data_IF_371874754339
#
_entry.id   IF_371874754339
#
_cell.length_a   1.000
_cell.length_b   1.000
_cell.length_c   1.000
_cell.angle_alpha   90.00
_cell.angle_beta   90.00
_cell.angle_gamma   90.00
#
_symmetry.space_group_name_H-M   'P 1'
#
loop_
_entity.id
_entity.type
_entity.pdbx_description
1 polymer ?
#
# COMPACT_ATOMS: atom_id res chain seq x y z
N UNK A 1 14.09 -8.97 -15.26
CA UNK A 1 13.04 -9.19 -15.25
C UNK A 1 13.32 -8.12 -13.98
N UNK A 2 11.76 -7.55 -13.73
CA UNK A 2 11.64 -6.60 -12.46
C UNK A 2 12.29 -6.69 -11.11
N UNK A 3 13.13 -6.25 -10.70
CA UNK A 3 13.80 -6.63 -9.41
C UNK A 3 13.70 -5.84 -8.37
N UNK A 4 13.03 -5.82 -7.47
CA UNK A 4 12.06 -5.46 -6.04
C UNK A 4 13.60 -6.30 -5.17
N UNK A 5 13.68 -5.35 -4.25
CA UNK A 5 14.40 -5.13 -2.96
C UNK A 5 13.91 -6.62 -2.25
N UNK A 6 14.83 -7.27 -1.32
CA UNK A 6 14.53 -7.88 -0.53
C UNK A 6 13.43 -7.97 0.74
N UNK A 7 13.88 -6.95 0.64
CA UNK A 7 12.59 -6.24 1.67
C UNK A 7 11.39 -6.58 1.70
N UNK A 8 10.91 -5.95 0.46
CA UNK A 8 9.58 -5.96 0.14
C UNK A 8 9.33 -7.48 -0.13
N UNK A 9 10.32 -8.00 -0.78
CA UNK A 9 9.73 -10.00 -1.00
C UNK A 9 9.84 -10.30 0.02
N UNK A 10 10.25 -10.21 1.26
CA UNK A 10 10.51 -11.22 2.28
C UNK A 10 8.84 -10.56 3.48
N UNK A 11 8.68 -9.32 3.23
CA UNK A 11 7.48 -8.53 3.76
C UNK A 11 6.31 -9.38 3.14
N UNK A 12 6.31 -9.58 1.78
CA UNK A 12 4.87 -10.16 0.99
C UNK A 12 5.11 -11.67 0.97
N UNK A 13 6.37 -11.95 1.49
CA UNK A 13 6.03 -13.34 1.67
C UNK A 13 6.04 -14.26 2.97
N UNK A 14 6.20 -13.45 3.80
CA UNK A 14 6.32 -13.71 5.24
C UNK A 14 5.03 -14.54 5.74
N UNK A 15 4.03 -13.78 5.82
CA UNK A 15 2.53 -14.28 5.52
C UNK A 15 2.82 -15.92 5.45
N UNK A 16 3.05 -15.89 4.16
CA UNK A 16 3.20 -17.36 3.10
C UNK A 16 4.22 -18.50 3.82
N UNK A 17 5.11 -18.23 4.84
CA UNK A 17 6.39 -18.97 5.48
C UNK A 17 5.90 -20.36 6.73
N UNK A 18 6.73 -21.14 6.45
CA UNK A 18 6.24 -22.11 8.16
C UNK A 18 4.48 -22.33 7.94
N UNK A 19 3.78 -22.08 7.01
CA UNK A 19 2.72 -22.69 6.94
C UNK A 19 1.93 -23.81 6.59
N UNK A 20 1.24 -24.26 6.81
CA UNK A 20 0.03 -25.54 6.33
C UNK A 20 -0.43 -25.69 5.23
N UNK A 21 0.16 -25.88 4.12
CA UNK A 21 -0.52 -26.31 2.83
C UNK A 21 -1.77 -26.78 2.70
N UNK A 22 -2.59 -26.09 2.14
CA UNK A 22 -4.30 -26.57 1.97
C UNK A 22 -4.26 -27.42 0.86
N UNK A 23 -4.07 -26.37 -0.78
CA UNK A 23 -4.10 -26.26 -1.78
C UNK A 23 -2.84 -25.85 -2.76
N UNK A 24 -2.72 -26.25 -3.13
CA UNK A 24 -1.92 -25.86 -4.10
C UNK A 24 -2.08 -26.25 -5.93
N UNK A 25 -2.07 -25.18 -6.84
CA UNK A 25 -2.08 -25.38 -8.07
C UNK A 25 -1.30 -24.47 -8.65
N UNK A 26 -0.81 -24.66 -9.75
CA UNK A 26 -0.22 -23.39 -10.72
C UNK A 26 -0.31 -22.13 -10.58
N UNK A 27 -1.70 -21.98 -10.46
CA UNK A 27 -2.11 -20.52 -10.17
C UNK A 27 -2.58 -20.00 -8.99
N UNK A 28 -3.00 -20.88 -8.03
CA UNK A 28 -3.47 -20.88 -6.61
C UNK A 28 -3.03 -21.75 -5.48
N UNK A 29 -2.89 -20.78 -4.35
CA UNK A 29 -2.05 -21.55 -3.28
C UNK A 29 -2.69 -20.81 -2.28
N UNK A 30 -3.34 -22.01 -1.26
CA UNK A 30 -4.05 -21.26 0.09
C UNK A 30 -3.12 -22.05 1.12
N UNK A 31 -2.97 -21.49 2.23
CA UNK A 31 -2.07 -21.80 3.41
C UNK A 31 -2.66 -21.51 4.75
N UNK A 32 -2.71 -22.50 5.95
CA UNK A 32 -2.91 -22.02 6.97
C UNK A 32 -1.33 -21.25 7.76
N UNK A 33 -1.85 -19.86 8.15
CA UNK A 33 -0.55 -19.55 8.91
C UNK A 33 -1.21 -18.81 10.46
N UNK A 34 -0.43 -19.51 11.17
CA UNK A 34 -0.48 -19.52 12.89
C UNK A 34 0.28 -18.25 12.79
N UNK A 35 0.59 -16.96 12.00
CA UNK A 35 1.71 -16.42 12.17
C UNK A 35 0.59 -15.03 11.83
N UNK A 36 -0.62 -15.30 11.36
CA UNK A 36 -0.93 -14.12 10.79
C UNK A 36 -1.81 -13.64 12.16
N UNK A 37 -1.88 -11.96 11.86
CA UNK A 37 -2.97 -11.33 13.37
C UNK A 37 -4.45 -11.87 13.52
N UNK A 38 -4.73 -12.06 14.61
CA UNK A 38 -6.52 -12.49 14.22
C UNK A 38 -7.15 -11.15 14.07
N UNK A 39 -6.40 -9.79 14.39
CA UNK A 39 -7.36 -8.60 13.48
C UNK A 39 -7.03 -8.48 11.75
N UNK A 40 -6.59 -9.45 11.10
CA UNK A 40 -6.67 -9.94 10.18
C UNK A 40 -6.31 -10.95 9.44
N UNK A 41 -7.00 -12.02 9.84
CA UNK A 41 -7.48 -13.23 9.85
C UNK A 41 -7.10 -14.08 8.49
N UNK A 42 -7.07 -13.02 7.37
CA UNK A 42 -7.08 -13.50 6.22
C UNK A 42 -5.48 -12.13 5.26
N UNK A 43 -5.09 -12.90 4.22
CA UNK A 43 -4.16 -12.43 3.02
C UNK A 43 -4.57 -12.88 2.30
N UNK A 44 -4.79 -11.74 0.76
CA UNK A 44 -4.90 -12.46 -0.51
C UNK A 44 -3.99 -11.42 -1.31
N UNK A 45 -2.93 -12.07 -1.96
CA UNK A 45 -1.61 -11.73 -2.62
C UNK A 45 -2.13 -11.93 -4.04
N UNK A 46 -2.28 -11.57 -5.15
CA UNK A 46 -2.66 -11.99 -6.76
C UNK A 46 -1.45 -11.11 -7.46
N UNK A 47 -0.37 -11.86 -7.90
CA UNK A 47 0.64 -11.35 -8.57
C UNK A 47 0.33 -10.47 -10.03
N UNK A 48 1.53 -10.29 -10.70
CA UNK A 48 0.58 -9.71 -12.30
C UNK A 48 0.87 -10.78 -12.90
N UNK A 49 1.45 -12.02 -13.08
CA UNK A 49 1.25 -13.18 -13.71
C UNK A 49 -0.27 -14.14 -13.35
N UNK A 50 -0.82 -13.42 -12.64
CA UNK A 50 -1.96 -14.24 -12.23
C UNK A 50 -2.05 -14.87 -11.40
N UNK A 51 -1.03 -15.50 -10.68
CA UNK A 51 -0.91 -16.23 -9.75
C UNK A 51 -1.53 -15.45 -8.30
N UNK A 52 -2.75 -16.66 -8.13
CA UNK A 52 -3.36 -15.83 -6.54
C UNK A 52 -2.98 -17.19 -5.02
N UNK A 53 -2.06 -16.20 -4.31
CA UNK A 53 -1.65 -16.77 -2.99
C UNK A 53 -2.57 -16.38 -1.73
N UNK A 54 -2.91 -16.92 -1.00
CA UNK A 54 -3.66 -16.69 0.04
C UNK A 54 -3.10 -17.61 1.77
N UNK A 55 -3.20 -16.44 2.37
CA UNK A 55 -2.72 -17.43 4.05
C UNK A 55 -4.10 -16.82 5.01
N UNK A 56 -4.37 -17.54 5.70
CA UNK A 56 -5.83 -17.65 6.26
C UNK A 56 -4.81 -18.08 7.91
N UNK A 57 -5.71 -17.57 8.89
CA UNK A 57 -5.50 -18.24 10.28
C UNK A 57 -6.01 -19.96 10.49
N UNK A 58 -5.16 -20.37 11.55
CA UNK A 58 -6.38 -21.23 11.56
C UNK A 58 -7.99 -21.50 11.86
N UNK A 59 -8.35 -20.47 12.61
CA UNK A 59 -9.65 -20.32 13.03
C UNK A 59 -10.31 -19.74 11.90
N UNK A 60 -10.11 -18.87 10.93
CA UNK A 60 -10.64 -18.48 9.69
C UNK A 60 -10.92 -19.97 8.94
N UNK A 61 -9.48 -21.28 8.77
CA UNK A 61 -9.54 -22.34 7.91
C UNK A 61 -10.36 -22.98 8.53
N UNK A 62 -10.53 -23.20 9.80
CA UNK A 62 -11.77 -24.16 10.33
C UNK A 62 -12.96 -23.87 10.09
N UNK A 63 -13.22 -22.30 10.21
CA UNK A 63 -14.74 -21.61 9.89
C UNK A 63 -14.72 -22.07 8.75
N UNK A 64 -14.22 -21.80 7.75
CA UNK A 64 -14.70 -22.20 5.73
C UNK A 64 -14.81 -23.35 5.70
N UNK A 65 -14.19 -24.47 6.62
CA UNK A 65 -14.48 -25.80 6.72
C UNK A 65 -13.69 -26.37 5.64
N UNK A 66 -12.26 -26.05 5.80
CA UNK A 66 -11.30 -26.18 5.06
C UNK A 66 -9.83 -27.08 5.35
N UNK A 67 -9.66 -28.38 4.44
CA UNK A 67 -9.10 -29.00 5.02
C UNK A 67 -7.67 -29.47 4.14
N UNK A 68 -6.36 -30.12 4.22
CA UNK A 68 -5.56 -30.21 3.47
C UNK A 68 -6.10 -31.37 2.45
N UNK A 69 -5.13 -30.74 1.29
CA UNK A 69 -5.04 -31.90 0.01
C UNK A 69 -6.44 -31.57 -0.64
N UNK A 70 -7.25 -30.66 -0.17
CA UNK A 70 -8.62 -30.88 -1.07
C UNK A 70 -8.47 -30.21 -2.34
N UNK A 71 -8.91 -30.52 -3.50
CA UNK A 71 -9.05 -29.88 -5.06
C UNK A 71 -9.93 -28.61 -5.05
N UNK A 72 -8.97 -27.39 -4.01
CA UNK A 72 -9.96 -26.19 -4.34
C UNK A 72 -9.66 -25.17 -5.67
N UNK A 73 -10.18 -24.68 -5.96
CA UNK A 73 -10.47 -23.64 -7.08
C UNK A 73 -10.46 -22.55 -6.55
N UNK A 74 -9.60 -21.21 -7.17
CA UNK A 74 -10.17 -19.47 -6.23
C UNK A 74 -11.33 -19.01 -6.70
N UNK A 75 -12.29 -19.85 -7.37
CA UNK A 75 -13.76 -19.54 -7.63
C UNK A 75 -14.65 -20.28 -6.29
N UNK A 76 -14.43 -21.68 -6.12
CA UNK A 76 -14.23 -22.32 -4.92
C UNK A 76 -14.51 -21.82 -3.53
N UNK A 77 -13.02 -21.16 -3.66
CA UNK A 77 -12.73 -20.22 -2.01
C UNK A 77 -13.34 -19.27 -2.04
N UNK A 78 -13.49 -18.34 -3.27
CA UNK A 78 -14.67 -16.72 -2.94
C UNK A 78 -15.65 -17.51 -2.63
N UNK A 79 -16.23 -18.71 -3.25
CA UNK A 79 -17.87 -19.58 -2.66
C UNK A 79 -18.30 -19.87 -1.43
N UNK A 80 -16.55 -20.08 -0.86
CA UNK A 80 -16.94 -20.59 0.83
C UNK A 80 -16.73 -19.43 1.58
N UNK A 81 -16.26 -18.59 1.43
CA UNK A 81 -15.85 -16.63 1.77
C UNK A 81 -17.26 -15.86 1.74
N UNK A 82 -17.94 -16.40 0.39
CA UNK A 82 -19.36 -15.96 0.44
C UNK A 82 -20.51 -16.59 1.74
N UNK A 83 -20.54 -17.61 1.19
CA UNK A 83 -21.29 -18.84 2.12
C UNK A 83 -21.30 -18.19 3.87
N UNK A 84 -19.71 -18.36 4.13
CA UNK A 84 -19.29 -17.48 5.18
C UNK A 84 -19.68 -16.50 5.95
N UNK A 85 -20.42 -15.62 4.90
CA UNK A 85 -20.20 -14.17 5.02
C UNK A 85 -19.06 -13.23 5.77
N UNK A 86 -18.23 -14.07 4.85
CA UNK A 86 -16.94 -13.05 4.99
C UNK A 86 -16.32 -12.37 3.96
N UNK A 87 -16.67 -11.33 4.01
CA UNK A 87 -16.06 -9.83 2.95
C UNK A 87 -14.83 -9.59 3.14
N UNK A 88 -14.23 -9.28 1.69
CA UNK A 88 -12.92 -8.66 1.61
C UNK A 88 -13.39 -7.24 1.90
N UNK A 89 -12.61 -6.26 2.24
CA UNK A 89 -12.55 -5.01 1.89
C UNK A 89 -12.12 -4.46 0.51
N UNK A 90 -11.61 -5.07 -0.13
CA UNK A 90 -11.46 -5.04 -1.89
C UNK A 90 -10.07 -4.68 -1.86
N UNK A 91 -9.41 -5.18 -3.04
CA UNK A 91 -8.06 -5.05 -3.06
C UNK A 91 -7.35 -3.81 -3.67
N UNK A 92 -6.26 -3.67 -2.85
CA UNK A 92 -5.28 -2.28 -3.53
C UNK A 92 -4.03 -2.72 -4.13
N UNK A 93 -3.42 -1.99 -5.18
CA UNK A 93 -2.59 -2.14 -5.57
C UNK A 93 -1.54 -1.63 -4.98
N UNK A 94 0.11 -2.31 -5.07
CA UNK A 94 1.19 -2.05 -3.89
C UNK A 94 2.01 -2.04 -5.27
N UNK A 95 2.23 -0.93 -5.27
CA UNK A 95 3.58 -0.42 -6.54
C UNK A 95 4.97 -0.01 -4.91
N UNK A 96 6.37 -0.38 -6.12
CA UNK A 96 7.52 -0.22 -5.15
C UNK A 96 8.56 0.16 -6.27
N UNK A 97 9.47 1.12 -6.08
CA UNK A 97 10.38 0.66 -7.33
C UNK A 97 11.20 -0.24 -7.16
N UNK A 98 11.65 -0.33 -8.53
CA UNK A 98 12.64 -1.48 -8.70
C UNK A 98 14.06 -0.53 -8.22
N UNK A 99 15.09 -1.93 -8.52
CA UNK A 99 16.41 -1.52 -7.73
C UNK A 99 16.75 -0.55 -8.19
N UNK A 100 17.12 -0.48 -10.14
CA UNK A 100 17.33 0.32 -10.80
C UNK A 100 16.58 1.68 -10.94
N UNK A 101 15.21 2.00 -10.40
CA UNK A 101 14.27 3.10 -10.26
C UNK A 101 14.87 3.68 -8.62
N UNK A 102 15.48 3.15 -7.84
CA UNK A 102 15.74 3.47 -6.90
C UNK A 102 17.28 3.89 -6.42
N UNK A 103 18.26 3.80 -7.96
CA UNK A 103 19.58 4.12 -7.92
C UNK A 103 19.34 5.78 -8.66
N UNK A 104 18.49 5.78 -9.55
CA UNK A 104 18.00 6.86 -9.89
C UNK A 104 17.45 8.14 -9.36
N UNK A 105 16.41 7.46 -8.49
CA UNK A 105 15.54 8.64 -7.46
C UNK A 105 16.81 8.77 -6.73
N UNK A 106 17.39 8.25 -6.19
CA UNK A 106 18.63 8.78 -5.04
C UNK A 106 19.35 10.06 -5.23
N UNK A 107 19.80 10.31 -7.05
CA UNK A 107 20.62 10.85 -7.52
C UNK A 107 19.43 12.33 -8.03
N UNK A 108 18.70 12.42 -7.60
CA UNK A 108 17.61 13.29 -8.42
C UNK A 108 17.82 14.40 -7.40
N UNK A 109 17.90 15.46 -7.80
CA UNK A 109 17.57 16.78 -7.09
C UNK A 109 16.16 17.21 -6.49
N UNK A 110 15.70 17.61 -5.41
CA UNK A 110 14.62 17.60 -5.13
C UNK A 110 14.40 19.21 -5.44
N UNK A 111 13.00 19.28 -5.95
CA UNK A 111 12.49 20.34 -6.67
C UNK A 111 12.72 21.12 -5.89
N UNK A 112 12.99 22.43 -6.28
CA UNK A 112 12.66 23.91 -5.41
C UNK A 112 11.29 24.14 -4.49
N UNK A 113 10.30 23.86 -5.03
CA UNK A 113 8.97 24.39 -4.49
C UNK A 113 8.34 22.89 -3.88
N UNK A 114 9.72 22.12 -3.10
CA UNK A 114 9.42 20.78 -2.32
C UNK A 114 10.31 20.84 -1.61
N UNK A 115 9.25 21.11 0.14
CA UNK A 115 10.17 21.00 1.00
C UNK A 115 9.72 19.99 2.31
N UNK A 116 10.18 19.40 3.22
CA UNK A 116 9.79 18.63 4.43
C UNK A 116 8.66 19.93 5.27
N UNK A 117 8.08 19.33 5.58
CA UNK A 117 6.48 20.24 6.64
C UNK A 117 7.60 19.55 7.97
N UNK A 118 7.04 20.54 9.18
CA UNK A 118 7.60 20.23 10.13
C UNK A 118 6.23 20.92 11.04
N UNK A 119 5.92 20.61 12.60
CA UNK A 119 5.37 21.13 13.35
C UNK A 119 5.05 22.69 13.27
N UNK A 120 5.88 23.40 12.75
CA UNK A 120 5.69 24.59 12.65
C UNK A 120 5.47 24.92 11.08
N UNK A 121 4.98 24.11 10.38
CA UNK A 121 3.74 24.33 9.30
C UNK A 121 2.47 24.19 9.52
N UNK A 122 2.41 23.91 10.43
CA UNK A 122 0.92 23.19 11.42
C UNK A 122 -0.36 24.45 10.63
N UNK A 123 -0.49 25.72 10.68
CA UNK A 123 -1.21 26.84 10.40
C UNK A 123 -1.33 26.46 8.72
N UNK A 124 -0.42 26.37 8.23
CA UNK A 124 -0.79 26.10 6.61
C UNK A 124 -1.06 24.93 6.48
N UNK A 125 -0.88 23.92 6.92
CA UNK A 125 -0.85 22.74 7.38
C UNK A 125 -2.45 22.49 6.95
N UNK A 126 -3.09 22.67 8.22
CA UNK A 126 -4.80 23.12 8.55
C UNK A 126 -5.18 23.50 7.54
N UNK A 127 -5.00 24.75 7.12
CA UNK A 127 -5.20 25.35 5.78
C UNK A 127 -5.79 24.43 4.67
N UNK A 128 -4.50 23.88 4.55
CA UNK A 128 -4.56 23.14 3.09
C UNK A 128 -5.32 22.03 3.78
N UNK A 129 -5.49 21.28 4.86
CA UNK A 129 -7.06 19.92 4.70
C UNK A 129 -7.93 20.69 4.61
N UNK A 130 -8.41 22.27 5.39
CA UNK A 130 -10.07 22.26 4.99
C UNK A 130 -10.14 23.46 3.72
N UNK A 131 -9.45 22.76 2.92
CA UNK A 131 -9.79 23.20 1.33
C UNK A 131 -10.01 21.37 0.57
N UNK A 132 -9.37 20.63 1.06
CA UNK A 132 -9.75 19.14 0.65
C UNK A 132 -11.23 18.84 1.16
N UNK A 133 -11.91 18.05 0.17
CA UNK A 133 -13.24 17.03 0.74
C UNK A 133 -13.04 16.08 1.37
N UNK A 134 -13.94 15.21 2.44
CA UNK A 134 -13.80 14.93 3.14
C UNK A 134 -13.56 13.45 2.92
N UNK A 135 -13.82 12.79 1.93
CA UNK A 135 -13.30 11.60 0.63
C UNK A 135 -12.03 12.04 0.61
N UNK A 136 -11.55 12.90 0.05
CA UNK A 136 -10.24 13.51 -0.19
C UNK A 136 -9.10 12.90 0.81
N UNK A 137 -9.85 13.51 2.61
CA UNK A 137 -8.59 13.35 3.42
C UNK A 137 -8.66 11.93 3.53
N UNK A 138 -10.06 11.69 3.66
CA UNK A 138 -10.29 9.88 4.58
C UNK A 138 -9.16 9.04 3.41
N UNK A 139 -9.59 9.48 2.10
CA UNK A 139 -8.58 8.58 0.85
C UNK A 139 -6.96 8.85 1.19
N UNK A 140 -7.02 9.79 1.66
CA UNK A 140 -5.39 10.25 1.43
C UNK A 140 -4.49 9.78 2.68
N UNK A 141 -5.21 9.97 3.78
CA UNK A 141 -4.54 9.75 5.27
C UNK A 141 -2.96 10.08 5.34
N UNK A 142 -2.83 11.61 5.40
CA UNK A 142 -1.96 12.57 5.47
C UNK A 142 -2.26 13.04 6.22
N UNK A 143 -0.93 12.73 7.78
CA UNK A 143 -0.79 13.44 8.80
C UNK A 143 0.45 14.20 9.06
N UNK A 144 0.47 15.60 9.69
CA UNK A 144 1.64 15.97 10.13
C UNK A 144 2.72 15.61 10.90
N UNK A 145 1.97 15.06 11.80
CA UNK A 145 2.83 14.07 12.96
C UNK A 145 3.27 12.66 12.56
N UNK A 146 2.68 12.04 11.17
CA UNK A 146 3.66 11.15 10.61
C UNK A 146 4.93 11.07 10.59
N UNK A 147 5.49 10.27 10.57
CA UNK A 147 7.20 10.23 10.31
C UNK A 147 7.97 10.85 9.71
N UNK A 148 7.37 10.99 8.48
CA UNK A 148 8.16 12.51 7.67
C UNK A 148 6.61 13.20 6.72
N UNK A 149 6.90 14.48 6.58
CA UNK A 149 6.12 15.35 5.55
C UNK A 149 6.57 15.94 4.54
N UNK A 150 6.39 16.08 3.29
CA UNK A 150 6.98 16.34 2.56
C UNK A 150 5.35 17.77 2.10
N UNK A 151 5.41 18.88 1.07
CA UNK A 151 4.52 19.86 0.79
C UNK A 151 5.60 20.02 -0.07
N UNK A 152 4.70 20.00 -1.74
CA UNK A 152 4.71 21.28 -3.42
C UNK A 152 4.02 22.29 -2.67
N UNK A 153 4.63 23.77 -3.35
CA UNK A 153 3.98 24.77 -2.53
C UNK A 153 3.77 25.04 -3.99
N UNK A 154 2.76 26.22 -4.25
CA UNK A 154 2.68 26.75 -5.93
C UNK A 154 2.63 28.00 -4.90
N UNK A 155 3.28 29.14 -5.44
CA UNK A 155 4.27 30.22 -4.49
C UNK A 155 3.97 29.68 -3.50
N UNK A 156 3.07 31.24 -2.36
CA UNK A 156 3.03 30.51 -0.86
C UNK A 156 1.66 29.92 -0.45
N UNK A 157 1.28 28.96 -1.55
CA UNK A 157 -0.03 27.88 -1.28
C UNK A 157 0.93 26.64 -0.82
N UNK A 158 0.41 25.54 0.37
CA UNK A 158 0.86 24.26 -0.17
C UNK A 158 -0.25 23.92 -0.95
N UNK A 159 -0.21 22.99 -1.67
CA UNK A 159 -0.80 22.76 -2.98
C UNK A 159 -1.05 21.02 -3.10
N UNK A 160 0.19 20.47 -2.34
CA UNK A 160 -0.13 19.16 -2.46
C UNK A 160 0.73 18.71 -1.43
N UNK A 161 0.41 17.54 -0.41
CA UNK A 161 0.83 17.17 0.81
C UNK A 161 1.17 15.78 0.41
N UNK A 162 2.53 14.84 1.05
CA UNK A 162 2.12 13.56 1.15
C UNK A 162 2.94 13.31 2.58
N UNK A 163 2.88 12.27 3.24
CA UNK A 163 3.58 11.49 4.47
C UNK A 163 3.66 10.12 4.59
N UNK A 164 4.70 10.05 5.26
CA UNK A 164 4.81 8.51 5.59
C UNK A 164 5.13 8.11 7.01
N UNK A 165 4.22 6.92 7.02
CA UNK A 165 4.17 6.24 8.20
C UNK A 165 5.24 4.64 8.39
N UNK A 166 4.89 3.91 9.54
CA UNK A 166 5.33 2.44 9.74
C UNK A 166 4.76 1.72 8.98
N UNK A 167 4.58 0.76 8.34
CA UNK A 167 4.33 -0.45 7.59
C UNK A 167 4.35 -1.31 8.67
N UNK A 168 3.17 -1.93 9.69
CA UNK A 168 4.02 -2.66 11.19
C UNK A 168 5.13 -2.81 11.72
N UNK A 169 6.09 -3.34 11.92
CA UNK A 169 7.22 -3.73 12.58
C UNK A 169 8.12 -3.99 11.53
N UNK A 170 8.03 -3.86 10.27
CA UNK A 170 8.84 -3.95 9.10
C UNK A 170 9.74 -2.54 8.47
N UNK A 171 10.44 -2.80 7.59
CA UNK A 171 11.15 -1.70 7.32
C UNK A 171 10.24 -0.87 5.80
N UNK A 172 9.25 -1.09 5.71
CA UNK A 172 8.60 -0.70 4.98
C UNK A 172 7.65 0.43 5.36
N UNK A 173 7.93 1.44 4.67
CA UNK A 173 6.99 2.89 5.04
C UNK A 173 5.74 3.31 3.97
N UNK A 174 5.04 3.05 4.08
CA UNK A 174 3.44 3.40 3.80
C UNK A 174 3.47 5.09 3.60
N UNK A 175 2.52 4.96 2.09
CA UNK A 175 2.33 6.54 2.14
C UNK A 175 1.28 6.81 1.72
N UNK A 176 0.85 8.38 2.33
CA UNK A 176 -0.42 8.99 1.73
C UNK A 176 -0.31 10.03 0.72
N UNK A 177 -0.81 10.32 0.10
CA UNK A 177 -0.63 11.81 -0.71
C UNK A 177 -1.98 12.51 -1.09
N UNK A 178 -2.13 13.26 -0.80
CA UNK A 178 -3.38 14.64 -1.06
C UNK A 178 -2.90 15.86 -2.24
N UNK A 179 -3.58 16.08 -2.92
CA UNK A 179 -3.59 17.51 -3.91
C UNK A 179 -5.20 18.24 -3.94
N UNK A 180 -4.63 19.26 -3.62
CA UNK A 180 -5.84 20.37 -3.80
C UNK A 180 -6.21 20.55 -5.21
N UNK A 181 -7.84 20.04 -5.40
CA UNK A 181 -8.51 20.49 -6.51
C UNK A 181 -7.79 21.54 -7.44
N UNK A 182 -7.98 22.39 -7.44
CA UNK A 182 -7.52 23.34 -8.02
C UNK A 182 -6.11 23.28 -8.75
N UNK A 183 -5.22 22.36 -7.61
CA UNK A 183 -3.83 22.07 -8.33
C UNK A 183 -3.41 20.79 -8.74
N UNK A 184 -4.76 19.84 -9.61
CA UNK A 184 -4.36 18.73 -9.81
C UNK A 184 -4.11 18.73 -11.92
N UNK A 185 -3.18 17.86 -12.19
CA UNK A 185 -2.38 17.88 -13.08
C UNK A 185 -1.03 18.83 -13.43
N UNK A 186 -0.83 19.39 -12.15
CA UNK A 186 0.25 20.11 -12.08
C UNK A 186 1.94 19.42 -12.13
N UNK A 187 1.70 18.39 -11.81
CA UNK A 187 2.53 17.23 -11.32
C UNK A 187 3.16 17.70 -10.05
N UNK A 188 2.18 18.46 -9.13
CA UNK A 188 2.64 18.83 -7.57
C UNK A 188 3.18 17.38 -6.78
N UNK A 189 1.91 16.15 -7.00
CA UNK A 189 1.96 14.68 -6.44
C UNK A 189 3.36 14.46 -6.69
N UNK A 190 3.92 14.19 -7.95
CA UNK A 190 4.65 13.19 -8.75
C UNK A 190 6.20 14.03 -7.89
N UNK A 191 6.55 15.24 -7.33
CA UNK A 191 7.06 16.04 -7.25
C UNK A 191 7.22 15.63 -5.94
N UNK A 192 6.42 15.83 -5.14
CA UNK A 192 6.17 15.12 -3.62
C UNK A 192 6.46 13.92 -3.07
N UNK A 193 5.68 12.77 -4.16
CA UNK A 193 5.82 11.60 -3.55
C UNK A 193 7.44 10.70 -3.96
N UNK A 194 8.31 11.65 -5.10
CA UNK A 194 9.59 11.57 -5.22
C UNK A 194 10.37 11.70 -4.06
N UNK A 195 10.24 13.16 -3.55
CA UNK A 195 10.97 13.75 -2.78
C UNK A 195 10.79 12.98 -1.24
N UNK A 196 9.63 12.61 -1.12
CA UNK A 196 9.34 11.61 0.38
C UNK A 196 10.01 10.31 -0.09
N UNK A 197 9.53 9.54 -1.07
CA UNK A 197 10.16 8.15 -1.15
C UNK A 197 11.67 8.61 -1.11
N UNK A 198 12.13 9.40 -1.47
CA UNK A 198 13.42 9.53 -1.78
C UNK A 198 14.34 9.67 -0.18
N UNK A 199 13.51 10.70 0.64
CA UNK A 199 14.21 10.69 1.65
C UNK A 199 14.00 9.15 2.63
N UNK A 200 13.30 8.25 2.19
CA UNK A 200 12.71 6.93 3.08
C UNK A 200 13.86 6.56 2.49
N UNK A 201 14.38 6.46 1.35
CA UNK A 201 15.47 5.37 0.55
C UNK A 201 16.42 5.54 1.40
N UNK A 202 16.81 7.08 1.84
CA UNK A 202 18.34 8.14 1.90
C UNK A 202 18.33 6.81 3.35
N UNK A 203 16.79 6.92 4.16
CA UNK A 203 17.35 6.53 6.22
C UNK A 203 17.19 5.05 5.81
N UNK A 204 17.18 3.92 4.89
CA UNK A 204 17.65 2.63 4.87
C UNK A 204 15.93 2.19 4.65
N UNK A 205 14.91 2.58 4.24
CA UNK A 205 13.47 1.97 4.17
C UNK A 205 12.98 1.89 2.66
N UNK A 206 11.96 1.45 2.97
CA UNK A 206 11.66 0.79 1.42
C UNK A 206 9.98 1.72 1.46
N UNK A 207 9.94 2.46 0.34
CA UNK A 207 8.61 3.48 0.20
C UNK A 207 7.47 2.20 -0.66
N UNK A 208 6.80 2.38 0.15
CA UNK A 208 5.45 1.51 -0.41
C UNK A 208 4.49 2.67 -0.55
N UNK A 209 3.30 2.76 -1.95
CA UNK A 209 2.52 3.08 -2.76
C UNK A 209 1.03 2.28 -2.83
N UNK A 210 0.10 2.45 -2.61
CA UNK A 210 -1.38 1.95 -2.01
C UNK A 210 -2.40 3.08 -3.33
N UNK A 211 -2.79 2.10 -3.37
CA UNK A 211 -4.47 2.42 -3.87
C UNK A 211 -5.17 1.77 -4.03
N UNK A 212 -6.58 1.84 -4.25
CA UNK A 212 -7.35 1.06 -5.02
C UNK A 212 -7.75 0.56 -6.26
N UNK A 213 -7.81 0.04 -6.63
CA UNK A 213 -7.89 -0.35 -8.42
C UNK A 213 -8.58 0.26 -9.53
N UNK A 214 -9.82 1.19 -8.72
CA UNK A 214 -10.38 2.28 -9.20
C UNK A 214 -10.09 3.31 -9.54
N UNK A 215 -9.01 3.69 -8.29
CA UNK A 215 -8.57 5.33 -8.34
C UNK A 215 -7.34 5.08 -9.68
N UNK A 216 -7.89 5.77 -10.56
CA UNK A 216 -7.13 6.19 -11.82
C UNK A 216 -6.08 6.83 -11.65
N UNK A 217 -6.54 8.05 -11.18
CA UNK A 217 -5.69 9.03 -11.05
C UNK A 217 -4.62 8.74 -10.16
N UNK A 218 -4.33 7.65 -8.57
CA UNK A 218 -3.48 7.57 -8.21
C UNK A 218 -2.63 6.16 -8.82
N UNK A 219 -3.23 5.80 -9.89
CA UNK A 219 -2.39 4.51 -10.52
C UNK A 219 -1.38 5.43 -11.71
N UNK A 220 -2.11 6.23 -11.90
CA UNK A 220 -1.55 7.14 -13.02
C UNK A 220 -0.08 7.87 -12.11
N UNK A 221 -0.57 8.76 -10.97
CA UNK A 221 0.43 8.90 -10.03
C UNK A 221 1.65 8.01 -10.13
N UNK A 222 1.59 7.02 -9.41
CA UNK A 222 2.49 5.81 -9.40
C UNK A 222 3.25 5.93 -10.45
N UNK A 223 2.60 5.38 -11.53
CA UNK A 223 3.45 4.85 -12.91
C UNK A 223 4.74 6.56 -13.16
N UNK A 224 3.83 7.67 -12.77
CA UNK A 224 4.74 8.79 -13.56
C UNK A 224 6.01 8.84 -12.47
N UNK A 225 5.89 8.25 -11.38
CA UNK A 225 6.81 8.50 -10.27
C UNK A 225 8.16 7.17 -10.33
N UNK A 226 7.46 6.66 -11.41
CA UNK A 226 8.47 5.55 -11.51
C UNK A 226 8.38 4.27 -10.64
N UNK A 227 7.41 4.06 -9.79
CA UNK A 227 7.05 2.41 -9.18
C UNK A 227 6.69 1.87 -10.44
N UNK A 228 6.35 0.75 -10.04
CA UNK A 228 6.10 -0.90 -10.71
C UNK A 228 5.21 -1.33 -10.10
N UNK A 229 4.09 -1.86 -10.52
CA UNK A 229 3.36 -2.98 -9.69
C UNK A 229 3.88 -4.05 -9.18
N UNK A 230 3.90 -4.45 -7.83
CA UNK A 230 4.00 -5.59 -7.69
C UNK A 230 3.05 -6.69 -7.18
N UNK A 231 2.01 -6.26 -6.67
CA UNK A 231 0.71 -7.66 -6.73
C UNK A 231 -0.40 -6.79 -6.08
N UNK A 232 -1.55 -7.47 -6.25
CA UNK A 232 -2.64 -6.83 -5.64
C UNK A 232 -3.20 -7.50 -4.21
N UNK A 233 -3.09 -6.59 -3.06
CA UNK A 233 -3.58 -7.01 -2.03
C UNK A 233 -4.72 -7.04 -1.23
N UNK A 234 -5.40 -7.94 -0.83
CA UNK A 234 -6.79 -7.84 -0.12
C UNK A 234 -6.74 -8.85 1.16
N UNK A 235 -7.75 -8.10 1.89
CA UNK A 235 -7.67 -8.98 3.46
C UNK A 235 -9.13 -8.40 3.72
N UNK A 236 -9.17 -8.57 5.26
CA UNK A 236 -10.38 -8.46 6.26
C UNK A 236 -9.43 -7.45 6.82
N UNK A 237 -10.73 -5.87 7.12
CA UNK A 237 -10.11 -5.19 8.20
C UNK A 237 -11.38 -5.36 9.34
N UNK A 238 -11.22 -5.38 10.25
CA UNK A 238 -12.16 -5.59 11.76
C UNK A 238 -13.12 -4.28 10.94
N UNK A 239 -14.49 -4.92 10.74
CA UNK A 239 -15.32 -3.64 10.89
C UNK A 239 -14.82 -2.56 11.85
N UNK A 240 -14.64 -1.33 11.49
CA UNK A 240 -14.75 -0.35 12.63
C UNK A 240 -15.80 0.40 13.09
N UNK A 241 -16.12 -0.42 13.69
CA UNK A 241 -17.61 -0.57 14.61
C UNK A 241 -17.41 1.21 15.15
N UNK A 242 -19.07 1.98 14.76
CA UNK A 242 -19.64 2.93 15.11
C UNK A 242 -19.48 3.14 16.51
#
# INVERSE_FOLDING_TARGET
MPIFSQTITDCWQAPFLNGTLLCSDNLFTVIVSPHLDEDSPITVLEMPDGQIRVALTPALADHLDLHPQQNLTAQDFRRKLNEADVQLHGADYLFYFLEEEKQILLQEPVKANVRRLTAQDKVIFDAFCSQASEEDLDGAYVELDHWAVFGAFDEDRLACAASIYAWGDTKIMDLGVLTLDAFRGRGHARQVVRAICQYALENGYEPQYRCQLDNLASVALAKSTGLTLFAKWDTIFPDSGD
#
